data_IF_055656716237
#
_entry.id   IF_055656716237
#
_cell.length_a   1.000
_cell.length_b   1.000
_cell.length_c   1.000
_cell.angle_alpha   90.00
_cell.angle_beta   90.00
_cell.angle_gamma   90.00
#
_symmetry.space_group_name_H-M   'P 1'
#
loop_
_entity.id
_entity.type
_entity.pdbx_description
1 polymer ?
#
# COMPACT_ATOMS: atom_id res chain seq x y z
N UNK A 1 38.69 0.51 6.71
CA UNK A 1 40.03 -0.39 7.02
C UNK A 1 40.17 -1.69 6.85
N UNK A 2 39.19 -2.27 7.22
CA UNK A 2 38.65 -4.10 6.92
C UNK A 2 38.54 -3.93 5.17
N UNK A 3 37.58 -3.35 4.77
CA UNK A 3 37.24 -3.23 3.46
C UNK A 3 38.25 -2.63 2.40
N UNK A 4 38.88 -1.26 2.58
CA UNK A 4 39.66 -1.07 1.84
C UNK A 4 40.80 -1.82 2.02
N UNK A 5 41.44 -2.94 3.51
CA UNK A 5 42.55 -4.02 2.69
C UNK A 5 42.16 -4.74 1.99
N UNK A 6 40.57 -5.74 2.31
CA UNK A 6 39.93 -6.61 1.33
C UNK A 6 40.31 -6.05 -0.10
N UNK A 7 40.20 -4.88 -0.27
CA UNK A 7 40.16 -4.68 -1.70
C UNK A 7 41.25 -4.30 -2.41
N UNK A 8 42.83 -3.96 -1.58
CA UNK A 8 44.14 -4.24 -2.12
C UNK A 8 44.33 -5.42 -2.26
N UNK A 9 43.98 -6.23 -1.79
CA UNK A 9 44.49 -7.13 -2.01
C UNK A 9 43.91 -8.33 -2.65
N UNK A 10 42.08 -7.79 -3.15
CA UNK A 10 41.78 -8.40 -4.24
C UNK A 10 41.81 -8.33 -5.57
N UNK A 11 42.58 -6.56 -5.33
CA UNK A 11 43.29 -5.56 -6.46
C UNK A 11 44.55 -6.51 -7.12
N UNK A 12 45.70 -6.94 -5.92
CA UNK A 12 46.94 -7.24 -6.10
C UNK A 12 46.74 -8.80 -6.78
N UNK A 13 45.34 -9.52 -6.50
CA UNK A 13 45.01 -11.14 -7.05
C UNK A 13 44.31 -10.68 -8.81
N UNK A 14 43.88 -9.93 -8.57
CA UNK A 14 43.32 -9.60 -10.09
C UNK A 14 44.46 -8.91 -10.58
N UNK A 15 45.32 -8.04 -10.68
CA UNK A 15 46.37 -7.58 -11.60
C UNK A 15 47.77 -9.20 -11.64
N UNK A 16 48.15 -9.87 -10.22
CA UNK A 16 48.53 -10.91 -10.73
C UNK A 16 47.97 -12.01 -11.49
N UNK A 17 46.91 -12.36 -11.49
CA UNK A 17 46.28 -13.00 -12.58
C UNK A 17 45.90 -12.62 -13.44
N UNK A 18 45.68 -11.55 -14.46
CA UNK A 18 46.29 -10.67 -15.68
C UNK A 18 47.20 -10.56 -16.11
N UNK A 19 48.26 -10.61 -15.00
CA UNK A 19 49.80 -10.25 -15.93
C UNK A 19 49.89 -8.89 -16.26
N UNK A 20 49.10 -7.83 -16.04
CA UNK A 20 48.90 -6.63 -16.48
C UNK A 20 47.34 -6.19 -16.43
N UNK A 21 47.64 -4.85 -16.67
CA UNK A 21 46.53 -3.77 -16.53
C UNK A 21 45.98 -2.86 -17.81
N UNK A 22 44.96 -3.58 -18.97
CA UNK A 22 45.04 -3.20 -20.26
C UNK A 22 43.25 -2.25 -20.08
N UNK A 23 43.76 -1.39 -20.63
CA UNK A 23 41.63 -1.33 -20.37
C UNK A 23 41.14 -1.83 -21.10
N UNK A 24 41.21 -3.04 -21.85
CA UNK A 24 40.31 -4.30 -22.89
C UNK A 24 39.82 -5.28 -21.49
N UNK A 25 40.49 -4.86 -20.13
CA UNK A 25 39.30 -6.12 -19.06
C UNK A 25 38.64 -4.73 -18.74
N UNK A 26 38.65 -3.75 -18.93
CA UNK A 26 36.94 -3.16 -18.61
C UNK A 26 36.70 -2.94 -19.44
N UNK A 27 36.43 -3.83 -20.98
CA UNK A 27 35.61 -3.98 -21.82
C UNK A 27 33.98 -4.12 -21.76
N UNK A 28 33.08 -3.89 -22.47
CA UNK A 28 31.64 -3.67 -22.59
C UNK A 28 31.18 -5.18 -22.01
N UNK A 29 31.78 -6.21 -22.47
CA UNK A 29 31.46 -7.46 -21.73
C UNK A 29 31.33 -7.26 -19.90
N UNK A 30 32.71 -6.87 -19.50
CA UNK A 30 32.89 -6.81 -17.96
C UNK A 30 32.03 -5.78 -17.19
N UNK A 31 31.71 -4.83 -17.35
CA UNK A 31 31.01 -3.67 -16.94
C UNK A 31 29.68 -3.94 -17.17
N UNK A 32 29.23 -4.48 -18.36
CA UNK A 32 27.69 -4.90 -18.15
C UNK A 32 27.45 -6.29 -17.74
N UNK A 33 28.28 -7.36 -17.26
CA UNK A 33 28.55 -8.43 -16.10
C UNK A 33 28.44 -7.56 -14.98
N UNK A 34 29.26 -6.81 -14.55
CA UNK A 34 28.91 -6.04 -13.15
C UNK A 34 28.34 -5.39 -12.91
N UNK A 35 27.55 -5.03 -13.80
CA UNK A 35 26.18 -4.31 -13.74
C UNK A 35 25.01 -5.16 -13.52
N UNK A 36 24.59 -6.05 -14.31
CA UNK A 36 23.76 -7.37 -13.82
C UNK A 36 24.35 -7.72 -12.64
N UNK A 37 25.14 -8.14 -12.22
CA UNK A 37 25.42 -8.64 -10.97
C UNK A 37 25.11 -7.68 -9.44
N UNK A 38 25.13 -5.96 -9.81
CA UNK A 38 24.78 -5.21 -8.66
C UNK A 38 23.28 -5.06 -9.22
N UNK A 39 22.66 -4.95 -9.99
CA UNK A 39 21.11 -4.75 -10.71
C UNK A 39 20.01 -6.85 -10.00
N UNK A 40 21.15 -7.35 -10.42
CA UNK A 40 20.00 -8.93 -9.75
C UNK A 40 20.43 -8.94 -8.68
N UNK A 41 21.25 -8.49 -7.94
CA UNK A 41 21.14 -8.48 -6.10
C UNK A 41 20.56 -7.04 -5.56
N UNK A 42 20.27 -6.36 -6.76
CA UNK A 42 19.61 -5.12 -5.75
C UNK A 42 20.34 -4.09 -5.48
N UNK A 43 19.92 -2.88 -6.30
CA UNK A 43 20.88 -1.54 -6.11
C UNK A 43 20.45 -1.01 -4.63
N UNK A 44 21.68 -0.72 -3.58
CA UNK A 44 21.69 -0.16 -2.42
C UNK A 44 21.64 -0.89 -1.03
N UNK A 45 22.13 -2.40 -1.42
CA UNK A 45 22.65 -3.31 -0.42
C UNK A 45 23.45 -4.13 -0.88
N UNK A 46 24.52 -3.94 0.24
CA UNK A 46 25.83 -4.87 -0.07
C UNK A 46 25.96 -6.27 -0.09
N UNK A 47 24.81 -6.98 1.04
CA UNK A 47 24.26 -8.00 0.87
C UNK A 47 24.14 -8.82 -0.82
N UNK A 48 23.50 -7.36 -0.91
CA UNK A 48 22.50 -7.94 -2.51
C UNK A 48 23.26 -7.71 -3.79
N UNK A 49 24.63 -7.31 -3.54
CA UNK A 49 25.57 -7.36 -4.29
C UNK A 49 26.33 -8.61 -4.19
N UNK A 50 26.81 -8.97 -2.84
CA UNK A 50 27.27 -10.51 -3.00
C UNK A 50 26.08 -11.77 -3.63
N UNK A 51 25.28 -11.78 -3.17
CA UNK A 51 24.31 -12.21 -3.75
C UNK A 51 23.94 -12.49 -5.08
N UNK A 52 24.27 -11.17 -6.05
CA UNK A 52 24.00 -11.32 -7.13
C UNK A 52 25.05 -11.63 -7.95
N UNK A 53 26.08 -11.31 -7.43
CA UNK A 53 27.80 -12.27 -7.94
C UNK A 53 27.46 -13.13 -8.02
N UNK A 54 27.05 -14.09 -6.91
CA UNK A 54 27.05 -15.84 -6.84
C UNK A 54 26.56 -16.35 -7.83
N UNK A 55 24.88 -15.56 -7.79
CA UNK A 55 23.77 -15.74 -8.89
C UNK A 55 23.88 -15.60 -10.37
N UNK A 56 24.93 -14.85 -10.39
CA UNK A 56 25.09 -14.15 -12.26
C UNK A 56 26.19 -15.21 -12.33
N UNK A 57 27.40 -15.24 -11.82
CA UNK A 57 28.30 -16.27 -11.86
C UNK A 57 28.29 -17.75 -12.08
N UNK A 58 27.21 -18.27 -11.41
CA UNK A 58 26.82 -19.36 -11.50
C UNK A 58 25.66 -19.84 -12.80
N UNK A 59 25.10 -18.67 -12.84
CA UNK A 59 24.20 -18.74 -14.69
C UNK A 59 25.43 -18.77 -15.81
N UNK A 60 26.13 -17.97 -15.84
CA UNK A 60 27.29 -17.81 -16.40
C UNK A 60 27.70 -18.75 -16.68
N UNK A 61 28.49 -19.45 -15.69
CA UNK A 61 29.18 -20.66 -15.72
C UNK A 61 28.48 -21.88 -16.20
N UNK A 62 27.25 -21.91 -15.89
CA UNK A 62 26.41 -22.86 -16.66
C UNK A 62 25.76 -22.60 -18.20
N UNK A 63 26.02 -21.33 -18.63
CA UNK A 63 25.89 -20.84 -20.05
C UNK A 63 27.05 -20.89 -20.41
N UNK A 64 27.99 -21.03 -20.56
CA UNK A 64 29.70 -20.88 -20.78
C UNK A 64 29.62 -21.63 -22.26
N UNK A 65 28.79 -22.62 -22.79
CA UNK A 65 28.42 -23.30 -23.76
C UNK A 65 27.97 -22.66 -24.96
N UNK A 66 27.35 -21.69 -24.57
CA UNK A 66 26.04 -20.93 -25.26
C UNK A 66 27.65 -19.80 -25.79
N UNK A 67 28.60 -19.68 -26.03
CA UNK A 67 29.33 -18.91 -26.84
C UNK A 67 28.86 -17.42 -26.35
N UNK A 68 29.07 -16.61 -27.40
CA UNK A 68 28.74 -15.45 -27.43
C UNK A 68 27.68 -14.77 -27.04
N UNK A 69 26.47 -15.81 -27.52
CA UNK A 69 24.90 -15.70 -27.10
C UNK A 69 24.31 -15.20 -25.57
N UNK A 70 25.36 -15.85 -24.58
CA UNK A 70 25.55 -15.45 -23.41
C UNK A 70 25.18 -14.54 -22.56
N UNK A 71 26.14 -13.37 -23.41
CA UNK A 71 26.28 -11.81 -22.88
C UNK A 71 24.69 -11.15 -23.14
N UNK A 72 24.14 -11.73 -24.20
CA UNK A 72 22.81 -11.36 -24.91
C UNK A 72 21.57 -11.62 -23.86
N UNK A 73 21.80 -13.15 -23.22
CA UNK A 73 21.03 -13.72 -22.66
C UNK A 73 21.12 -13.15 -21.40
N UNK A 74 22.28 -12.58 -20.83
CA UNK A 74 22.66 -12.62 -19.28
C UNK A 74 22.14 -10.73 -19.68
N UNK A 75 21.72 -10.10 -20.32
CA UNK A 75 21.31 -8.56 -20.49
C UNK A 75 19.74 -8.85 -20.60
N UNK A 76 19.08 -9.59 -21.30
CA UNK A 76 17.58 -10.11 -21.51
C UNK A 76 17.13 -10.39 -19.44
N UNK A 77 18.16 -11.53 -19.12
CA UNK A 77 17.90 -11.36 -17.83
C UNK A 77 17.72 -10.14 -16.86
N UNK A 78 18.86 -9.59 -16.95
CA UNK A 78 19.27 -8.32 -16.25
C UNK A 78 17.75 -7.40 -16.27
N UNK A 79 17.18 -7.46 -17.49
CA UNK A 79 16.04 -6.42 -18.04
C UNK A 79 14.72 -7.36 -17.33
N UNK A 80 14.25 -8.38 -17.37
CA UNK A 80 13.67 -9.00 -16.59
C UNK A 80 13.42 -8.53 -15.33
N UNK A 81 14.84 -8.58 -14.25
CA UNK A 81 15.01 -8.39 -13.47
C UNK A 81 14.48 -6.55 -12.98
N UNK A 82 14.95 -6.16 -13.75
CA UNK A 82 15.14 -4.47 -14.02
C UNK A 82 13.44 -4.19 -14.17
N UNK A 83 12.67 -4.87 -14.65
CA UNK A 83 10.83 -4.67 -14.40
C UNK A 83 10.21 -5.24 -13.83
N UNK A 84 10.59 -6.33 -13.01
CA UNK A 84 9.22 -7.56 -12.38
C UNK A 84 10.06 -7.36 -10.92
N UNK A 85 11.38 -6.63 -10.85
CA UNK A 85 11.64 -7.31 -9.22
C UNK A 85 12.66 -6.01 -8.49
N UNK A 86 11.11 -5.51 -8.24
CA UNK A 86 11.88 -3.91 -7.58
C UNK A 86 13.04 -3.81 -6.09
N UNK A 87 14.10 -4.02 -6.69
CA UNK A 87 15.01 -3.96 -5.32
C UNK A 87 15.88 -5.59 -5.63
N UNK A 88 15.76 -6.23 -6.66
CA UNK A 88 16.55 -7.46 -7.02
C UNK A 88 16.17 -8.68 -6.36
N UNK A 89 16.81 -9.24 -5.88
CA UNK A 89 16.52 -10.70 -5.36
C UNK A 89 15.78 -10.33 -3.83
N UNK A 90 16.59 -9.49 -3.25
CA UNK A 90 16.32 -9.29 -1.94
C UNK A 90 14.75 -8.52 -1.98
N UNK A 91 14.14 -7.96 -2.77
CA UNK A 91 13.00 -7.53 -2.77
C UNK A 91 11.73 -8.25 -3.07
N UNK A 92 12.21 -9.82 -3.75
CA UNK A 92 11.52 -10.70 -3.76
C UNK A 92 10.47 -11.45 -2.72
N UNK A 93 11.12 -11.16 -1.42
CA UNK A 93 10.26 -11.77 -0.08
C UNK A 93 9.41 -10.76 0.55
N UNK A 94 9.54 -9.38 0.62
CA UNK A 94 8.78 -8.07 0.51
C UNK A 94 7.82 -7.73 -0.48
N UNK A 95 8.07 -7.76 -1.75
CA UNK A 95 6.84 -7.67 -2.62
C UNK A 95 6.19 -9.16 -2.26
N UNK A 96 6.35 -10.68 -2.12
CA UNK A 96 5.75 -11.61 -2.23
C UNK A 96 4.64 -11.29 -0.77
N UNK A 97 4.98 -11.10 0.23
CA UNK A 97 4.80 -10.74 1.27
C UNK A 97 3.63 -9.91 1.45
N UNK A 98 3.42 -8.45 0.77
CA UNK A 98 2.77 -7.67 0.29
C UNK A 98 1.46 -7.88 -0.63
N UNK A 99 2.02 -9.00 -1.88
CA UNK A 99 0.84 -9.08 -1.98
C UNK A 99 -0.01 -10.19 -1.89
N UNK A 100 0.99 -11.30 -0.92
CA UNK A 100 -0.22 -12.21 -0.19
C UNK A 100 -0.59 -11.61 0.94
N UNK A 101 -0.37 -10.52 1.82
CA UNK A 101 -0.95 -9.59 2.59
C UNK A 101 -1.75 -9.11 2.13
N UNK A 102 -2.21 -7.99 0.94
CA UNK A 102 -3.13 -7.92 -0.27
C UNK A 102 -4.17 -8.68 -0.14
N UNK A 103 -3.82 -10.33 -0.57
CA UNK A 103 -4.80 -11.17 -1.09
C UNK A 103 -5.45 -11.93 0.27
N UNK A 104 -4.73 -11.77 1.60
CA UNK A 104 -5.48 -12.26 2.90
C UNK A 104 -6.33 -10.94 3.14
N UNK A 105 -5.83 -9.50 3.00
CA UNK A 105 -6.68 -8.37 3.41
C UNK A 105 -8.27 -8.73 2.28
N UNK A 106 -8.10 -8.70 1.03
CA UNK A 106 -9.41 -8.78 0.46
C UNK A 106 -9.85 -9.83 0.81
N UNK A 107 -9.80 -10.92 1.13
CA UNK A 107 -10.16 -12.25 1.83
C UNK A 107 -11.20 -11.72 3.66
N UNK A 108 -10.21 -10.53 4.06
CA UNK A 108 -10.74 -10.71 5.71
C UNK A 108 -11.69 -9.61 5.81
N UNK A 109 -11.26 -8.44 4.55
CA UNK A 109 -12.45 -7.27 4.28
C UNK A 109 -14.01 -7.53 4.27
N UNK A 110 -14.21 -8.73 3.45
CA UNK A 110 -15.48 -9.65 3.31
C UNK A 110 -15.78 -10.20 4.98
N UNK A 111 -14.95 -10.43 5.69
CA UNK A 111 -14.97 -11.08 7.04
C UNK A 111 -15.16 -9.81 7.98
N UNK A 112 -14.71 -8.99 8.13
CA UNK A 112 -14.51 -8.00 9.01
C UNK A 112 -15.75 -6.75 9.03
N UNK A 113 -16.77 -7.29 8.14
CA UNK A 113 -17.93 -5.98 7.60
C UNK A 113 -18.69 -6.37 8.71
N UNK A 114 -18.71 -6.88 10.07
CA UNK A 114 -20.02 -6.55 11.10
C UNK A 114 -19.61 -6.83 12.64
N UNK A 115 -18.71 -6.26 12.64
CA UNK A 115 -18.67 -5.95 14.40
C UNK A 115 -17.49 -5.17 15.58
N UNK A 116 -16.99 -5.22 14.48
CA UNK A 116 -15.37 -4.42 15.38
C UNK A 116 -14.74 -4.75 16.71
N UNK A 117 -15.00 -6.16 16.48
CA UNK A 117 -14.30 -7.17 17.49
C UNK A 117 -12.88 -8.02 17.03
N UNK A 118 -11.78 -8.07 17.38
CA UNK A 118 -10.89 -8.89 17.09
C UNK A 118 -10.85 -9.78 18.16
N UNK A 119 -10.38 -11.11 17.76
CA UNK A 119 -10.81 -12.24 18.92
C UNK A 119 -9.22 -12.23 19.77
N UNK A 120 -9.60 -11.95 21.06
CA UNK A 120 -8.66 -11.72 21.83
C UNK A 120 -7.33 -12.70 21.62
N UNK A 121 -7.30 -13.45 20.60
CA UNK A 121 -5.49 -13.67 20.35
C UNK A 121 -5.23 -13.07 19.37
N UNK A 122 -5.80 -11.91 18.21
CA UNK A 122 -5.15 -11.17 17.63
C UNK A 122 -4.85 -9.80 17.93
N UNK A 123 -4.78 -9.82 19.55
CA UNK A 123 -4.37 -8.50 20.56
C UNK A 123 -3.23 -8.95 20.62
N UNK A 124 -2.21 -9.76 20.44
CA UNK A 124 -1.00 -10.05 20.92
C UNK A 124 0.02 -9.95 20.41
N UNK A 125 -0.73 -9.81 18.63
CA UNK A 125 0.38 -9.43 17.27
C UNK A 125 0.42 -7.89 16.54
N UNK A 126 -0.75 -7.66 17.14
CA UNK A 126 -0.54 -6.07 16.69
C UNK A 126 0.77 -5.64 16.89
N UNK A 127 1.52 -5.02 16.23
CA UNK A 127 3.07 -4.38 15.83
C UNK A 127 3.05 -3.26 17.10
N UNK A 128 1.78 -2.35 16.40
CA UNK A 128 1.38 -0.74 17.32
C UNK A 128 0.20 -0.96 18.21
N UNK A 129 0.46 -0.93 19.95
CA UNK A 129 -0.17 -0.87 20.51
C UNK A 129 -1.16 0.63 20.76
N UNK A 130 -1.11 1.40 19.95
CA UNK A 130 -1.79 2.67 19.90
C UNK A 130 -3.00 2.78 19.12
N UNK A 131 -2.89 1.15 17.90
CA UNK A 131 -4.07 1.23 17.31
C UNK A 131 -4.90 0.49 17.78
N UNK A 132 -4.67 -0.57 18.86
CA UNK A 132 -5.69 -0.83 19.87
C UNK A 132 -6.28 -0.11 20.70
N UNK A 133 -5.40 0.79 21.54
CA UNK A 133 -6.31 1.85 21.53
C UNK A 133 -6.93 3.09 21.29
N UNK A 134 -6.73 2.79 20.29
CA UNK A 134 -7.99 3.83 19.05
C UNK A 134 -9.01 3.33 18.54
N UNK A 135 -8.88 1.74 18.78
CA UNK A 135 -10.00 0.84 18.31
C UNK A 135 -10.85 1.01 19.73
N UNK A 136 -10.13 0.47 20.45
CA UNK A 136 -11.06 0.62 21.86
C UNK A 136 -11.81 1.46 22.04
N UNK A 137 -11.23 3.02 21.84
CA UNK A 137 -11.93 4.21 22.26
C UNK A 137 -12.75 4.31 21.11
N UNK A 138 -12.78 4.35 19.66
CA UNK A 138 -13.77 3.95 18.54
C UNK A 138 -14.52 3.33 19.04
N UNK A 139 -14.64 2.47 19.81
CA UNK A 139 -15.83 1.11 19.51
C UNK A 139 -16.96 1.95 21.02
N UNK A 140 -16.43 2.44 21.63
CA UNK A 140 -16.58 3.23 23.14
C UNK A 140 -17.35 4.69 22.71
N UNK A 141 -16.63 4.85 21.77
CA UNK A 141 -17.40 6.27 21.17
C UNK A 141 -18.60 6.00 20.42
N UNK A 142 -18.19 5.22 19.86
CA UNK A 142 -19.99 4.21 18.59
C UNK A 142 -21.09 3.93 19.61
N UNK A 143 -20.58 3.46 20.53
CA UNK A 143 -21.58 2.53 21.52
C UNK A 143 -22.16 3.40 22.27
N UNK A 144 -21.47 4.93 22.45
CA UNK A 144 -22.37 6.11 23.18
C UNK A 144 -23.62 6.89 22.22
N UNK A 145 -22.82 6.91 20.98
CA UNK A 145 -23.24 7.23 19.47
C UNK A 145 -24.59 7.07 19.27
N UNK A 146 -25.04 5.61 19.29
CA UNK A 146 -25.92 4.74 19.12
C UNK A 146 -27.11 5.57 19.96
N UNK A 147 -26.60 5.64 21.43
CA UNK A 147 -27.64 6.34 22.50
C UNK A 147 -28.07 7.42 22.11
N UNK A 148 -27.58 8.44 21.73
CA UNK A 148 -28.01 9.59 20.79
C UNK A 148 -28.72 9.81 19.61
N UNK A 149 -28.64 8.94 18.86
CA UNK A 149 -29.76 8.41 17.66
C UNK A 149 -31.15 8.52 17.52
N UNK A 150 -32.05 9.44 18.24
CA UNK A 150 -33.35 9.32 18.45
C UNK A 150 -33.96 9.86 16.95
N UNK A 151 -35.34 9.52 17.19
CA UNK A 151 -36.24 10.06 15.85
C UNK A 151 -36.44 11.67 16.17
N UNK A 152 -35.89 12.43 16.77
CA UNK A 152 -35.95 13.81 17.12
C UNK A 152 -34.60 14.39 16.64
N UNK A 153 -33.69 14.17 17.00
CA UNK A 153 -32.30 14.33 16.03
C UNK A 153 -32.35 14.17 14.55
N UNK A 154 -32.78 12.63 14.42
CA UNK A 154 -33.01 12.83 12.85
C UNK A 154 -33.88 14.01 12.02
N UNK A 155 -34.72 13.99 12.71
CA UNK A 155 -35.92 15.36 11.98
C UNK A 155 -35.42 16.23 11.81
N UNK A 156 -34.86 16.55 13.15
CA UNK A 156 -33.69 17.76 13.16
C UNK A 156 -32.56 18.23 12.11
N UNK A 157 -32.10 17.00 11.88
CA UNK A 157 -31.06 17.27 10.45
C UNK A 157 -32.03 17.25 9.25
N UNK A 158 -33.19 16.36 9.31
CA UNK A 158 -33.81 16.73 8.08
C UNK A 158 -34.55 17.63 8.29
N UNK A 159 -34.82 18.62 8.87
CA UNK A 159 -35.35 20.25 8.94
C UNK A 159 -34.76 20.85 8.12
N UNK A 160 -33.26 20.91 8.72
CA UNK A 160 -31.91 21.94 9.10
C UNK A 160 -30.74 20.86 8.77
N UNK A 161 -30.18 20.44 7.69
CA UNK A 161 -29.31 19.91 7.57
C UNK A 161 -27.59 20.92 8.00
N UNK A 162 -27.78 22.53 7.66
CA UNK A 162 -27.17 22.91 7.60
C UNK A 162 -26.95 24.63 8.84
N UNK A 163 -25.58 24.68 9.72
CA UNK A 163 -26.04 25.46 10.62
C UNK A 163 -25.93 25.11 11.98
N UNK A 164 -26.36 25.41 12.93
CA UNK A 164 -26.16 25.12 14.34
C UNK A 164 -27.28 24.01 15.05
N UNK A 165 -27.10 23.12 15.86
CA UNK A 165 -27.72 22.27 15.81
C UNK A 165 -27.44 22.05 17.27
N UNK A 166 -28.53 21.11 17.69
CA UNK A 166 -28.20 20.36 19.51
C UNK A 166 -27.34 19.73 19.88
N UNK A 167 -26.65 19.55 20.69
CA UNK A 167 -25.81 19.17 21.45
C UNK A 167 -25.48 17.64 20.94
N UNK A 168 -26.28 16.62 21.15
CA UNK A 168 -26.35 15.39 20.34
C UNK A 168 -26.24 15.18 18.64
N UNK A 169 -27.05 16.30 18.25
CA UNK A 169 -26.69 15.85 16.80
C UNK A 169 -25.34 16.73 16.70
N UNK A 170 -24.83 17.69 17.14
CA UNK A 170 -23.64 18.21 16.66
C UNK A 170 -22.45 17.10 17.19
N UNK A 171 -22.27 16.41 18.49
CA UNK A 171 -21.64 15.09 18.78
C UNK A 171 -21.61 14.02 17.41
N UNK A 172 -22.80 13.80 17.17
CA UNK A 172 -22.55 13.23 15.96
C UNK A 172 -22.01 13.40 14.58
N UNK A 173 -22.48 14.74 14.53
CA UNK A 173 -21.78 15.09 13.24
C UNK A 173 -20.51 15.77 13.28
N UNK A 174 -19.61 15.49 14.40
CA UNK A 174 -18.33 15.77 14.44
C UNK A 174 -17.37 14.20 14.41
N UNK A 175 -18.18 13.25 15.06
CA UNK A 175 -18.09 11.50 15.25
C UNK A 175 -17.84 11.87 13.39
N UNK A 176 -19.04 11.95 12.45
CA UNK A 176 -18.99 11.86 11.06
C UNK A 176 -18.18 12.50 10.35
N UNK A 177 -17.78 13.39 10.76
CA UNK A 177 -16.43 14.66 10.05
C UNK A 177 -15.37 13.96 10.06
N UNK A 178 -14.63 13.65 10.79
CA UNK A 178 -13.90 13.21 11.78
C UNK A 178 -13.31 11.80 10.63
N UNK A 179 -14.01 10.92 10.56
CA UNK A 179 -13.67 9.55 9.97
C UNK A 179 -12.82 9.79 8.69
N UNK A 180 -11.72 8.78 8.84
CA UNK A 180 -10.97 8.77 7.32
C UNK A 180 -11.75 8.52 6.25
N UNK A 181 -10.56 8.97 5.31
CA UNK A 181 -10.92 9.46 3.76
C UNK A 181 -11.34 7.72 3.28
N UNK A 182 -10.87 6.77 3.87
CA UNK A 182 -11.61 5.30 3.01
C UNK A 182 -12.86 5.50 3.27
N UNK A 183 -13.50 4.60 2.25
CA UNK A 183 -14.87 4.12 2.59
C UNK A 183 -15.95 5.67 3.09
N UNK A 184 -15.58 6.89 3.63
CA UNK A 184 -16.67 8.01 3.74
C UNK A 184 -16.47 8.62 2.57
N UNK A 185 -18.37 8.75 2.93
CA UNK A 185 -19.59 9.20 2.17
C UNK A 185 -19.09 10.75 1.80
N UNK A 186 -19.26 10.74 0.55
CA UNK A 186 -19.60 12.61 0.09
C UNK A 186 -20.72 12.16 -1.16
N UNK A 187 -21.07 13.33 -1.75
CA UNK A 187 -21.83 13.83 -2.50
C UNK A 187 -21.17 14.50 -3.89
N UNK A 188 -21.40 13.67 -4.79
CA UNK A 188 -21.02 13.89 -5.98
C UNK A 188 -22.00 14.82 -6.89
N UNK A 189 -22.05 15.97 -7.42
CA UNK A 189 -22.45 16.81 -8.33
C UNK A 189 -22.16 16.45 -9.41
N UNK A 190 -23.21 15.58 -10.16
CA UNK A 190 -23.33 14.82 -11.90
C UNK A 190 -23.96 16.07 -12.54
N UNK A 191 -24.78 16.58 -12.40
CA UNK A 191 -25.16 17.89 -12.75
C UNK A 191 -25.62 18.95 -11.92
N UNK A 192 -25.04 20.26 -12.39
CA UNK A 192 -24.94 20.85 -11.40
C UNK A 192 -26.70 21.57 -11.04
N UNK A 193 -27.13 21.72 -9.43
CA UNK A 193 -28.36 22.26 -9.49
C UNK A 193 -29.55 21.56 -9.89
N UNK A 194 -29.36 20.14 -10.31
CA UNK A 194 -30.12 18.95 -10.42
C UNK A 194 -29.65 17.99 -10.13
N UNK A 195 -28.63 17.26 -10.41
CA UNK A 195 -28.12 16.06 -10.11
C UNK A 195 -27.14 15.96 -9.04
N UNK A 196 -27.72 15.16 -7.93
CA UNK A 196 -26.81 14.81 -6.64
C UNK A 196 -26.61 13.30 -6.51
N UNK A 197 -25.26 12.51 -6.47
CA UNK A 197 -25.21 11.34 -6.01
C UNK A 197 -24.71 11.19 -4.94
N UNK A 198 -24.95 9.77 -4.18
CA UNK A 198 -23.89 9.82 -2.67
C UNK A 198 -22.82 8.88 -3.30
N UNK A 199 -21.45 9.27 -3.12
CA UNK A 199 -20.81 8.20 -3.44
C UNK A 199 -19.32 7.61 -2.03
N UNK A 200 -18.86 6.89 -2.15
CA UNK A 200 -17.85 6.09 -1.18
C UNK A 200 -16.60 6.73 -1.62
N UNK A 201 -15.47 7.27 -0.76
CA UNK A 201 -14.22 7.93 -0.97
C UNK A 201 -13.37 6.63 -1.17
N UNK A 202 -12.86 5.95 -2.11
CA UNK A 202 -11.66 4.96 -1.99
C UNK A 202 -10.15 4.88 -0.78
N UNK A 203 -10.28 6.50 -0.49
CA UNK A 203 -9.00 6.99 0.14
C UNK A 203 -7.65 7.11 -0.70
N UNK A 204 -8.04 6.34 -1.64
CA UNK A 204 -6.37 6.56 -2.71
C UNK A 204 -6.86 7.39 -3.80
N UNK A 205 -5.07 8.00 -3.64
CA UNK A 205 -5.07 9.21 -4.72
C UNK A 205 -5.75 8.52 -6.21
N UNK A 206 -6.16 9.22 -6.75
CA UNK A 206 -6.17 8.30 -8.46
C UNK A 206 -7.47 7.21 -8.77
N UNK A 207 -7.62 7.02 -7.61
CA UNK A 207 -8.89 5.86 -7.42
C UNK A 207 -10.09 6.45 -7.98
N UNK A 208 -10.83 6.37 -8.56
CA UNK A 208 -12.49 6.75 -8.79
C UNK A 208 -13.36 6.43 -7.49
N UNK A 209 -14.18 7.34 -7.24
CA UNK A 209 -15.21 7.29 -5.89
C UNK A 209 -16.14 6.10 -6.51
N UNK A 210 -15.74 4.98 -5.02
CA UNK A 210 -17.11 4.15 -5.36
C UNK A 210 -18.81 5.04 -5.47
N UNK A 211 -19.51 4.30 -6.48
CA UNK A 211 -21.16 4.61 -6.21
C UNK A 211 -21.64 3.25 -5.34
N UNK A 212 -22.31 4.24 -4.56
CA UNK A 212 -23.10 3.62 -3.31
C UNK A 212 -24.41 2.99 -3.35
N UNK A 213 -24.91 3.89 -4.25
CA UNK A 213 -26.45 3.58 -4.42
C UNK A 213 -26.86 4.29 -5.98
N UNK A 214 -27.70 3.45 -6.49
CA UNK A 214 -28.33 4.21 -7.50
C UNK A 214 -29.46 5.11 -7.61
N UNK A 215 -29.35 5.96 -6.36
CA UNK A 215 -30.36 6.87 -5.74
C UNK A 215 -29.95 8.40 -6.04
N UNK A 216 -31.00 8.90 -7.31
CA UNK A 216 -30.54 10.33 -7.39
C UNK A 216 -31.44 11.49 -6.48
N UNK A 217 -30.59 12.71 -6.08
CA UNK A 217 -30.77 13.54 -5.36
C UNK A 217 -31.37 15.07 -6.00
N UNK A 218 -32.12 15.40 -6.15
CA UNK A 218 -32.74 16.86 -6.96
C UNK A 218 -31.94 17.59 -6.55
N UNK A 219 -32.16 18.17 -5.00
CA UNK A 219 -31.57 19.17 -3.93
C UNK A 219 -30.36 18.59 -3.51
N UNK A 220 -29.35 19.53 -3.70
CA UNK A 220 -28.37 19.47 -2.02
C UNK A 220 -28.67 19.03 -1.10
N UNK A 221 -29.41 19.53 -0.18
CA UNK A 221 -30.21 19.92 0.93
C UNK A 221 -30.51 18.07 1.17
N UNK A 222 -31.41 17.65 -0.09
CA UNK A 222 -31.58 16.12 0.04
C UNK A 222 -30.54 15.08 0.15
N UNK A 223 -29.43 15.50 -1.09
CA UNK A 223 -28.76 14.74 -0.69
C UNK A 223 -27.26 14.91 0.28
N UNK A 224 -27.38 15.43 1.78
CA UNK A 224 -27.15 15.85 2.70
C UNK A 224 -27.47 14.95 3.57
N UNK A 225 -29.14 15.19 3.99
CA UNK A 225 -30.02 13.85 4.69
C UNK A 225 -29.86 12.97 4.24
N UNK A 226 -29.83 12.53 2.94
CA UNK A 226 -29.25 10.91 2.23
C UNK A 226 -27.54 10.17 2.94
N UNK A 227 -26.72 11.64 3.11
CA UNK A 227 -25.19 10.92 3.85
C UNK A 227 -25.61 11.13 4.76
N UNK A 228 -26.30 11.54 5.79
CA UNK A 228 -26.36 11.43 7.06
C UNK A 228 -27.21 9.97 7.44
N UNK A 229 -28.33 9.97 6.61
CA UNK A 229 -29.10 8.90 6.81
C UNK A 229 -28.16 7.72 6.92
N UNK A 230 -27.27 7.45 5.89
CA UNK A 230 -26.40 6.59 5.86
C UNK A 230 -25.65 6.17 6.84
N UNK A 231 -24.66 6.92 7.03
CA UNK A 231 -23.79 7.08 8.57
C UNK A 231 -24.14 6.56 9.47
N UNK A 232 -25.73 7.42 9.76
CA UNK A 232 -26.59 6.57 11.15
C UNK A 232 -27.00 5.24 10.93
N UNK A 233 -26.99 4.56 9.68
CA UNK A 233 -27.45 3.19 9.49
C UNK A 233 -26.02 2.48 9.84
N UNK A 234 -25.00 2.55 9.27
CA UNK A 234 -23.69 1.78 9.11
C UNK A 234 -23.30 2.13 10.96
N UNK A 235 -23.76 3.39 11.72
CA UNK A 235 -23.38 3.05 12.86
C UNK A 235 -24.23 2.19 13.67
N UNK A 236 -25.92 2.58 13.29
CA UNK A 236 -26.14 1.38 13.83
C UNK A 236 -25.92 -0.02 13.77
N UNK A 237 -24.86 -0.75 12.39
CA UNK A 237 -24.78 -1.68 11.94
C UNK A 237 -23.61 -2.35 12.55
N UNK A 238 -22.62 -1.18 12.92
CA UNK A 238 -20.95 -1.17 13.46
C UNK A 238 -21.09 -1.82 14.77
#
# INVERSE_FOLDING_TARGET
>A
LISSAALGVIGAFYATHFRGASPNLFGFDTVSMALAMLVIGGLGRAEGAVLGTLIVVFIDRVMIDLGPLRIVLIGVLMLIVVLFLRGGVFGIKTQFRAWRDKKKSENRSARAEKGGEMLPEEATEVRDKDELAFRRYDKNQRDFLKTLVTDEVIKEFKNKPLGQHSEALERLLTYFRRQPMVDKYAIKCVEPFKVYQVVALSGIPGVAPRQVEDKVYTSREDAYVGVFTRRIQDLLES
#
